data_IF_013038989810
#
_entry.id   IF_013038989810
#
_cell.length_a   1.000
_cell.length_b   1.000
_cell.length_c   1.000
_cell.angle_alpha   90.00
_cell.angle_beta   90.00
_cell.angle_gamma   90.00
#
_symmetry.space_group_name_H-M   'P 1'
#
loop_
_entity.id
_entity.type
_entity.pdbx_description
1 polymer ?
#
# COMPACT_ATOMS: atom_id res chain seq x y z
N UNK A 1 -16.29 3.33 -10.09
CA UNK A 1 -17.05 2.41 -9.75
C UNK A 1 -17.08 2.27 -8.12
N UNK A 2 -15.95 2.63 -7.47
CA UNK A 2 -15.91 2.72 -5.82
C UNK A 2 -15.97 4.53 -5.62
N UNK A 3 -15.87 5.00 -6.49
CA UNK A 3 -15.32 6.38 -5.81
C UNK A 3 -16.78 6.98 -5.63
N UNK A 4 -17.65 6.69 -5.95
CA UNK A 4 -19.19 7.07 -5.89
C UNK A 4 -19.25 6.97 -4.51
N UNK A 5 -19.24 5.63 -4.03
CA UNK A 5 -19.78 5.31 -2.84
C UNK A 5 -19.05 5.32 -1.34
N UNK A 6 -17.83 5.79 -1.79
CA UNK A 6 -16.76 5.31 -0.55
C UNK A 6 -16.08 7.17 -0.77
N UNK A 7 -16.34 7.22 0.63
CA UNK A 7 -15.00 8.60 0.99
C UNK A 7 -13.70 8.49 0.75
N UNK A 8 -12.60 8.90 -0.25
CA UNK A 8 -11.25 8.91 -0.25
C UNK A 8 -10.54 9.61 -0.06
N UNK A 9 -9.14 9.78 0.05
CA UNK A 9 -8.47 10.85 -0.72
C UNK A 9 -7.42 10.31 -1.41
N UNK A 10 -6.83 11.01 -2.22
CA UNK A 10 -5.60 11.20 -3.62
C UNK A 10 -4.74 11.25 -2.85
N UNK A 11 -3.32 10.35 -2.81
CA UNK A 11 -2.26 10.81 -2.53
C UNK A 11 -0.83 10.43 -3.80
N UNK A 12 -0.52 11.45 -4.03
CA UNK A 12 0.41 11.34 -5.12
C UNK A 12 1.88 11.39 -4.82
N UNK A 13 2.46 10.14 -4.99
CA UNK A 13 3.68 10.42 -4.51
C UNK A 13 4.74 10.11 -6.03
N UNK A 14 6.32 10.10 -5.67
CA UNK A 14 7.02 10.28 -6.49
C UNK A 14 7.69 8.68 -6.23
N UNK A 15 8.66 8.54 -7.32
CA UNK A 15 9.23 6.80 -7.37
C UNK A 15 10.14 7.61 -6.13
N UNK A 16 10.38 6.04 -5.40
CA UNK A 16 11.11 6.39 -4.34
C UNK A 16 10.63 6.96 -2.88
N UNK A 17 9.56 7.88 -3.10
CA UNK A 17 9.20 8.16 -1.67
C UNK A 17 8.25 6.72 -0.78
N UNK A 18 7.71 6.66 0.47
CA UNK A 18 7.04 5.83 0.93
C UNK A 18 5.52 6.20 1.23
N UNK A 19 4.79 5.61 1.01
CA UNK A 19 3.90 5.56 1.64
C UNK A 19 3.04 5.41 2.73
N UNK A 20 3.93 4.60 3.52
CA UNK A 20 3.97 4.58 5.08
C UNK A 20 5.27 3.27 4.93
N UNK A 21 5.29 3.26 6.68
CA UNK A 21 5.89 2.20 7.28
C UNK A 21 6.11 0.90 7.62
N UNK A 22 6.47 0.09 7.37
CA UNK A 22 6.40 -1.35 8.44
C UNK A 22 5.75 -1.23 9.79
N UNK A 23 5.28 -1.31 10.51
CA UNK A 23 4.59 -0.98 11.92
C UNK A 23 3.55 0.15 12.46
N UNK A 24 3.31 0.79 11.37
CA UNK A 24 2.75 2.29 10.95
C UNK A 24 0.91 1.66 11.32
N UNK A 25 0.09 2.23 12.52
CA UNK A 25 -0.98 2.26 12.26
C UNK A 25 -1.80 1.79 10.93
N UNK A 26 -2.60 0.23 11.47
CA UNK A 26 -3.31 0.18 10.16
C UNK A 26 -5.00 1.12 10.38
N UNK A 27 -5.40 1.59 9.91
CA UNK A 27 -6.57 2.83 9.40
C UNK A 27 -7.37 2.63 8.05
N UNK A 28 -6.68 2.74 7.01
CA UNK A 28 -7.42 2.66 5.89
C UNK A 28 -6.64 1.23 4.58
N UNK A 29 -7.66 1.38 3.15
CA UNK A 29 -7.61 0.43 2.90
C UNK A 29 -7.03 1.38 1.24
N UNK A 30 -6.09 0.52 -0.01
CA UNK A 30 -5.63 1.22 -0.38
C UNK A 30 -5.68 0.81 -2.08
N UNK A 31 -5.87 1.68 -3.32
CA UNK A 31 -6.39 1.48 -4.18
C UNK A 31 -5.02 1.98 -5.57
N UNK A 32 -4.50 1.54 -6.07
CA UNK A 32 -3.41 2.52 -7.21
C UNK A 32 -3.98 2.73 -8.50
N UNK A 33 -4.16 3.66 -8.76
CA UNK A 33 -4.72 4.50 -9.67
C UNK A 33 -3.69 4.41 -10.42
N UNK A 34 -2.77 4.50 -10.34
CA UNK A 34 -1.96 4.68 -11.66
C UNK A 34 -0.11 4.51 -11.23
N UNK A 35 0.63 3.41 -11.95
CA UNK A 35 2.19 3.15 -11.34
C UNK A 35 2.29 1.79 -10.32
N UNK A 36 2.98 1.71 -9.80
CA UNK A 36 3.53 0.46 -8.98
C UNK A 36 4.03 0.98 -8.09
N UNK A 37 3.33 -0.04 -6.69
CA UNK A 37 3.88 0.08 -5.34
C UNK A 37 4.17 -1.35 -5.29
N UNK A 38 5.56 -1.32 -4.41
CA UNK A 38 6.23 -2.42 -3.96
C UNK A 38 5.68 -2.68 -2.27
N UNK A 39 5.14 -3.51 -1.71
CA UNK A 39 5.13 -3.66 -0.29
C UNK A 39 6.56 -4.81 0.13
N UNK A 40 7.62 -3.86 1.01
CA UNK A 40 8.37 -4.71 1.52
C UNK A 40 8.49 -4.94 3.15
N UNK A 41 8.76 -6.15 3.30
CA UNK A 41 8.68 -6.46 4.84
C UNK A 41 10.11 -6.70 4.95
N UNK A 42 10.63 -5.95 5.95
CA UNK A 42 11.93 -6.05 6.64
C UNK A 42 11.94 -7.13 7.66
N UNK A 43 12.92 -8.14 7.34
CA UNK A 43 13.24 -9.40 8.33
C UNK A 43 13.53 -8.96 9.23
N UNK A 44 13.70 -10.10 10.90
CA UNK A 44 14.41 -9.84 12.19
C UNK A 44 16.22 -9.24 11.34
N UNK A 45 16.66 -9.98 10.55
CA UNK A 45 18.11 -9.41 10.31
C UNK A 45 17.89 -7.82 9.82
N UNK A 46 16.61 -7.38 9.51
CA UNK A 46 16.88 -5.86 8.63
C UNK A 46 16.74 -6.18 6.96
N UNK A 47 16.50 -7.48 6.55
CA UNK A 47 16.94 -7.69 4.98
C UNK A 47 15.40 -7.46 4.59
N UNK A 48 15.38 -6.43 3.54
CA UNK A 48 14.26 -6.58 2.42
C UNK A 48 13.94 -7.51 1.90
N UNK A 49 12.37 -8.14 2.31
CA UNK A 49 11.90 -8.83 1.10
C UNK A 49 10.19 -8.44 0.54
N UNK A 50 10.87 -8.68 -0.45
CA UNK A 50 9.26 -8.03 -1.53
C UNK A 50 8.12 -9.26 -1.19
N UNK A 51 7.40 -8.57 -0.94
CA UNK A 51 6.08 -9.51 -0.74
C UNK A 51 4.67 -9.27 -1.57
N UNK A 52 4.58 -8.03 -2.07
CA UNK A 52 3.33 -8.28 -3.02
C UNK A 52 4.26 -6.73 -3.93
N UNK A 53 3.67 -7.03 -5.30
CA UNK A 53 3.98 -5.90 -6.45
C UNK A 53 2.31 -5.29 -6.80
N UNK A 54 2.31 -4.00 -6.21
CA UNK A 54 0.78 -3.91 -6.53
C UNK A 54 0.72 -3.22 -7.92
N UNK A 55 0.36 -3.39 -9.24
CA UNK A 55 -0.58 -2.69 -10.53
C UNK A 55 -1.39 -1.95 -10.09
N UNK A 56 -1.24 -1.14 -11.07
CA UNK A 56 -2.53 0.03 -11.23
C UNK A 56 -3.71 -0.56 -11.61
N UNK A 57 -5.03 -0.52 -10.83
CA UNK A 57 -6.24 -1.06 -10.70
C UNK A 57 -6.42 -2.50 -9.54
N UNK A 58 -4.96 -2.37 -8.78
CA UNK A 58 -5.13 -3.09 -7.58
C UNK A 58 -5.38 -2.50 -6.85
N UNK A 59 -6.23 -3.27 -5.35
CA UNK A 59 -5.72 -2.67 -4.46
C UNK A 59 -4.68 -3.58 -3.25
N UNK A 60 -4.49 -3.10 -2.18
CA UNK A 60 -3.23 -3.84 -1.50
C UNK A 60 -3.43 -3.17 -0.29
N UNK A 61 -2.31 -4.19 0.87
CA UNK A 61 -2.40 -4.02 2.18
C UNK A 61 -3.58 -3.99 2.97
N UNK A 62 -4.54 -4.98 2.39
CA UNK A 62 -5.98 -5.23 2.84
C UNK A 62 -5.63 -5.70 3.81
N UNK A 63 -4.94 -7.03 4.05
CA UNK A 63 -4.69 -8.39 4.88
C UNK A 63 -4.37 -7.96 6.29
N UNK A 64 -3.69 -6.05 6.26
CA UNK A 64 -3.40 -5.73 7.37
C UNK A 64 -5.07 -5.53 8.28
N UNK A 65 -6.18 -5.15 7.22
CA UNK A 65 -7.19 -4.74 7.89
C UNK A 65 -8.20 -5.60 9.03
N UNK A 66 -7.95 -6.99 8.43
CA UNK A 66 -8.94 -8.19 9.30
C UNK A 66 -7.60 -9.02 10.46
N UNK A 67 -6.85 -8.83 10.23
CA UNK A 67 -6.03 -9.64 11.71
C UNK A 67 -5.63 -8.89 13.15
#
# INVERSE_FOLDING_TARGET
MFKDNIAYQTLNLKKGEFLFRQGASVDRLFFLEKGRVKLVRNTIEGQPLVIHIAYSQETFAEASLFF
#
